data_IF_621807553674
#
_entry.id   IF_621807553674
#
_cell.length_a   1.000
_cell.length_b   1.000
_cell.length_c   1.000
_cell.angle_alpha   90.00
_cell.angle_beta   90.00
_cell.angle_gamma   90.00
#
_symmetry.space_group_name_H-M   'P 1'
#
loop_
_entity.id
_entity.type
_entity.pdbx_description
1 polymer ?
#
# COMPACT_ATOMS: atom_id res chain seq x y z
N UNK A 1 4.46 -31.01 2.74
CA UNK A 1 5.05 -30.44 3.92
C UNK A 1 4.14 -30.95 5.20
N UNK A 2 4.94 -31.09 6.33
CA UNK A 2 4.18 -31.64 7.41
C UNK A 2 4.37 -30.45 8.81
N UNK A 3 3.56 -30.88 9.80
CA UNK A 3 4.28 -29.69 10.76
C UNK A 3 5.46 -29.91 11.52
N UNK A 4 5.84 -31.15 11.30
CA UNK A 4 7.37 -31.72 11.90
C UNK A 4 8.40 -30.97 10.84
N UNK A 5 7.96 -31.04 9.77
CA UNK A 5 8.96 -29.81 8.87
C UNK A 5 9.05 -28.42 8.69
N UNK A 6 7.79 -27.89 9.29
CA UNK A 6 7.91 -26.43 9.43
C UNK A 6 8.72 -26.24 11.30
N UNK A 7 8.24 -26.93 12.34
CA UNK A 7 8.90 -27.50 13.51
C UNK A 7 10.24 -27.19 13.74
N UNK A 8 10.95 -27.88 12.56
CA UNK A 8 12.23 -28.41 12.72
C UNK A 8 12.67 -28.13 11.37
N UNK A 9 13.18 -26.72 10.56
CA UNK A 9 13.14 -27.12 9.25
C UNK A 9 14.05 -27.51 8.62
N UNK A 10 13.14 -28.35 8.19
CA UNK A 10 13.99 -29.32 7.68
C UNK A 10 13.88 -29.39 5.81
N UNK A 11 15.07 -30.20 5.38
CA UNK A 11 15.37 -29.54 4.02
C UNK A 11 13.63 -29.83 3.22
N UNK A 12 13.06 -30.22 3.04
CA UNK A 12 11.52 -30.07 2.88
C UNK A 12 11.38 -28.47 2.83
N UNK A 13 10.99 -28.27 4.28
CA UNK A 13 10.76 -26.23 4.05
C UNK A 13 11.42 -25.68 3.25
N UNK A 14 13.11 -25.96 2.99
CA UNK A 14 13.68 -25.14 2.29
C UNK A 14 13.74 -25.38 0.95
N UNK A 15 13.53 -27.02 0.56
CA UNK A 15 13.44 -26.88 -0.69
C UNK A 15 11.67 -26.37 -1.05
N UNK A 16 11.17 -26.07 -0.55
CA UNK A 16 9.88 -25.82 -1.37
C UNK A 16 9.80 -23.78 -1.37
N UNK A 17 10.77 -23.31 -0.81
CA UNK A 17 11.12 -21.86 -0.56
C UNK A 17 12.20 -21.31 -1.83
N UNK A 18 13.08 -23.04 -2.31
CA UNK A 18 13.80 -22.87 -3.49
C UNK A 18 13.60 -23.48 -4.54
N UNK A 19 12.08 -23.92 -4.63
CA UNK A 19 11.54 -24.49 -5.64
C UNK A 19 11.19 -23.51 -7.01
N UNK A 20 11.61 -23.68 -7.69
CA UNK A 20 11.51 -22.32 -8.93
C UNK A 20 10.12 -22.44 -9.29
N UNK A 21 9.15 -23.66 -9.30
CA UNK A 21 7.76 -23.32 -9.69
C UNK A 21 7.18 -22.25 -8.62
N UNK A 22 8.17 -21.95 -7.76
CA UNK A 22 7.17 -20.65 -7.15
C UNK A 22 7.60 -19.18 -7.61
N UNK A 23 8.68 -19.31 -8.97
CA UNK A 23 8.51 -17.98 -10.29
C UNK A 23 7.17 -18.19 -11.12
N UNK A 24 6.32 -18.86 -11.26
CA UNK A 24 5.61 -18.92 -11.54
C UNK A 24 4.12 -18.06 -11.45
N UNK A 25 3.93 -17.95 -10.23
CA UNK A 25 3.30 -17.37 -9.31
C UNK A 25 2.95 -16.78 -8.04
N UNK A 26 4.03 -15.24 -8.64
CA UNK A 26 4.09 -14.27 -7.24
C UNK A 26 3.15 -14.26 -5.87
N UNK A 27 2.28 -14.65 -6.29
CA UNK A 27 0.78 -14.77 -5.64
C UNK A 27 0.88 -15.72 -4.90
N UNK A 28 1.00 -16.65 -5.48
CA UNK A 28 0.53 -18.00 -4.74
C UNK A 28 1.92 -18.74 -3.74
N UNK A 29 2.56 -17.93 -4.13
CA UNK A 29 4.22 -17.95 -3.74
C UNK A 29 4.18 -16.88 -2.23
N UNK A 30 3.79 -16.09 -2.22
CA UNK A 30 3.72 -15.30 -1.28
C UNK A 30 2.51 -15.40 -0.48
N UNK A 31 1.46 -16.37 -0.40
CA UNK A 31 0.51 -16.75 0.21
C UNK A 31 0.83 -18.28 1.02
N UNK A 32 1.80 -19.21 0.48
CA UNK A 32 2.60 -20.36 0.71
C UNK A 32 3.68 -19.60 1.82
N UNK A 33 4.45 -19.06 1.39
CA UNK A 33 5.48 -18.40 2.00
C UNK A 33 4.88 -17.48 3.59
N UNK A 34 4.00 -16.42 3.44
CA UNK A 34 2.94 -16.32 4.75
C UNK A 34 2.69 -17.36 5.64
N UNK A 35 1.74 -18.50 4.84
CA UNK A 35 1.60 -19.55 5.77
C UNK A 35 2.14 -20.65 6.51
N UNK A 36 3.43 -21.24 5.68
CA UNK A 36 4.07 -22.17 6.07
C UNK A 36 5.16 -21.47 6.70
N UNK A 37 6.11 -20.53 6.62
CA UNK A 37 7.31 -19.30 7.34
C UNK A 37 6.69 -18.33 8.39
N UNK A 38 6.19 -17.68 8.19
CA UNK A 38 5.34 -16.94 9.19
C UNK A 38 4.12 -17.24 9.94
N UNK A 39 3.41 -17.67 9.60
CA UNK A 39 1.98 -18.15 10.33
C UNK A 39 1.96 -19.40 11.08
N UNK A 40 2.71 -20.48 10.23
CA UNK A 40 2.79 -21.98 10.21
C UNK A 40 3.79 -22.00 11.48
N UNK A 41 5.02 -20.84 11.17
CA UNK A 41 5.93 -21.32 12.55
C UNK A 41 5.97 -20.40 13.33
N UNK A 42 5.55 -19.76 13.27
CA UNK A 42 4.86 -19.03 14.66
C UNK A 42 4.15 -19.96 15.66
N UNK A 43 2.81 -20.71 14.72
CA UNK A 43 2.06 -21.42 15.52
C UNK A 43 2.78 -22.56 16.67
N UNK A 44 3.39 -22.92 15.00
CA UNK A 44 3.97 -24.31 15.85
C UNK A 44 4.64 -24.62 16.95
N UNK A 45 5.41 -23.53 17.30
CA UNK A 45 6.32 -23.37 18.80
C UNK A 45 5.15 -22.77 19.92
N UNK A 46 4.01 -23.61 19.97
CA UNK A 46 2.50 -23.43 20.89
C UNK A 46 1.73 -24.62 20.91
N UNK A 47 1.60 -25.43 19.64
CA UNK A 47 0.99 -26.15 19.29
C UNK A 47 1.73 -27.60 20.05
N UNK A 48 2.61 -27.77 20.34
CA UNK A 48 3.86 -28.70 21.14
C UNK A 48 3.03 -28.62 22.60
N UNK A 49 1.72 -27.91 22.86
CA UNK A 49 1.73 -27.32 24.61
C UNK A 49 -0.28 -27.52 24.56
N UNK A 50 -0.80 -27.82 23.32
CA UNK A 50 -1.67 -28.05 23.76
C UNK A 50 -2.75 -29.01 22.56
N UNK A 51 -3.78 -29.85 22.67
CA UNK A 51 -4.28 -31.03 21.86
C UNK A 51 -5.37 -30.04 20.98
N UNK A 52 -6.00 -29.51 21.61
CA UNK A 52 -6.90 -28.65 21.39
C UNK A 52 -7.38 -28.06 19.26
N UNK A 53 -5.36 -27.63 19.09
CA UNK A 53 -4.61 -26.78 17.58
C UNK A 53 -4.52 -28.36 16.33
N UNK A 54 -4.80 -29.38 17.41
CA UNK A 54 -4.35 -30.16 16.56
C UNK A 54 -5.38 -30.23 14.94
N UNK A 55 -6.78 -29.79 14.82
CA UNK A 55 -7.60 -30.16 13.63
C UNK A 55 -6.78 -28.28 12.89
N UNK A 56 -6.74 -27.87 13.30
CA UNK A 56 -6.76 -26.65 12.80
C UNK A 56 -5.20 -26.53 12.52
N UNK A 57 -4.11 -27.04 13.31
CA UNK A 57 -3.13 -27.35 12.10
C UNK A 57 -3.31 -28.40 10.80
N UNK A 58 -3.81 -29.25 10.78
CA UNK A 58 -4.04 -30.08 9.70
C UNK A 58 -4.74 -29.11 8.16
N UNK A 59 -6.28 -28.70 8.81
CA UNK A 59 -6.66 -27.62 8.20
C UNK A 59 -5.87 -26.31 7.35
N UNK A 60 -4.52 -25.54 8.20
CA UNK A 60 -3.84 -24.81 7.63
C UNK A 60 -2.65 -25.89 6.69
N UNK A 61 -2.42 -26.54 7.17
CA UNK A 61 -0.83 -27.14 6.20
C UNK A 61 -1.61 -27.82 4.66
N UNK A 62 -2.81 -27.83 4.69
CA UNK A 62 -3.69 -28.68 3.47
C UNK A 62 -4.27 -27.08 2.53
N UNK A 63 -4.14 -26.13 3.51
CA UNK A 63 -4.56 -24.89 2.96
C UNK A 63 -6.04 -24.92 2.58
N UNK A 64 -6.77 -25.86 3.60
CA UNK A 64 -8.15 -25.60 4.15
C UNK A 64 -8.39 -24.04 4.53
N UNK A 65 -7.91 -24.03 5.39
CA UNK A 65 -7.71 -22.66 6.34
C UNK A 65 -6.40 -21.95 5.55
N UNK A 66 -6.39 -20.18 5.37
CA UNK A 66 -5.38 -19.49 5.30
C UNK A 66 -5.05 -18.47 6.44
N UNK A 67 -4.20 -18.91 7.29
CA UNK A 67 -3.51 -18.02 8.16
C UNK A 67 -2.79 -16.31 7.58
N UNK A 68 -2.72 -15.70 8.46
CA UNK A 68 -1.87 -14.42 7.84
C UNK A 68 -1.28 -13.53 9.25
N UNK A 69 -0.37 -13.26 8.98
CA UNK A 69 0.88 -12.88 9.87
C UNK A 69 0.78 -11.33 10.38
N UNK A 70 -0.25 -10.74 10.81
CA UNK A 70 -0.61 -9.47 10.87
C UNK A 70 -0.46 -8.50 11.71
N UNK A 71 1.75 -7.97 11.75
CA UNK A 71 2.11 -7.92 13.15
C UNK A 71 2.62 -6.10 12.85
N UNK A 72 2.02 -5.34 11.65
CA UNK A 72 2.50 -4.13 11.45
C UNK A 72 0.99 -2.95 11.81
N UNK A 73 1.60 -2.15 12.48
CA UNK A 73 -0.06 -0.85 13.06
C UNK A 73 0.62 0.18 12.26
N UNK A 74 -0.67 0.74 11.72
CA UNK A 74 -0.11 1.99 10.61
C UNK A 74 0.94 3.08 11.31
N UNK A 75 0.90 3.10 12.67
CA UNK A 75 1.77 3.71 13.32
C UNK A 75 3.24 3.13 13.91
N UNK A 76 2.98 1.65 13.72
CA UNK A 76 4.25 0.52 14.45
C UNK A 76 4.42 -0.25 13.85
N UNK A 77 5.00 -0.14 12.74
CA UNK A 77 5.64 -1.37 11.73
C UNK A 77 6.83 -1.76 12.46
N UNK A 78 7.88 -0.55 13.04
CA UNK A 78 8.97 -0.97 13.19
C UNK A 78 8.90 -1.10 14.93
N UNK A 79 8.05 -0.61 15.76
CA UNK A 79 8.38 -0.50 17.08
C UNK A 79 6.85 -1.59 17.39
N UNK A 80 7.45 -2.99 17.53
CA UNK A 80 6.78 -4.29 17.50
C UNK A 80 6.82 -4.20 19.50
N UNK A 81 7.51 -3.50 20.00
CA UNK A 81 7.48 -3.89 21.23
C UNK A 81 5.92 -3.00 22.13
N UNK A 82 5.95 -1.64 21.48
CA UNK A 82 4.94 -0.38 21.66
C UNK A 82 3.83 -0.76 20.72
N UNK A 83 3.46 -2.01 20.34
CA UNK A 83 2.31 -2.40 19.88
C UNK A 83 1.41 -2.03 20.72
N UNK A 84 0.19 -1.56 19.99
CA UNK A 84 -0.74 -1.02 20.80
C UNK A 84 -2.13 -1.74 20.62
N UNK A 85 -2.00 -2.80 19.67
CA UNK A 85 -3.44 -3.73 19.61
C UNK A 85 -3.10 -4.49 20.67
N UNK A 86 -4.05 -4.42 21.77
CA UNK A 86 -3.71 -5.49 22.59
C UNK A 86 -4.92 -6.57 23.12
N UNK A 87 -4.72 -7.80 23.71
CA UNK A 87 -5.21 -8.41 23.32
C UNK A 87 -5.39 -8.98 24.98
N UNK A 88 -6.88 -8.90 25.49
CA UNK A 88 -7.05 -8.98 27.19
C UNK A 88 -8.10 -9.99 27.32
N UNK A 89 -7.66 -10.86 28.77
CA UNK A 89 -8.54 -11.95 28.34
C UNK A 89 -9.84 -11.78 29.54
N UNK A 90 -11.07 -12.04 29.40
CA UNK A 90 -12.17 -11.66 29.75
C UNK A 90 -12.19 -13.02 31.08
N UNK A 91 -13.61 -12.63 32.06
CA UNK A 91 -13.97 -13.84 32.70
C UNK A 91 -14.28 -15.12 32.13
N UNK A 92 -14.99 -14.83 31.42
CA UNK A 92 -15.86 -15.53 30.71
C UNK A 92 -15.01 -16.95 29.80
N UNK A 93 -13.44 -16.43 29.61
CA UNK A 93 -12.27 -17.25 29.16
C UNK A 93 -11.95 -17.10 27.88
N UNK A 94 -12.77 -16.28 26.59
CA UNK A 94 -12.68 -15.44 25.70
C UNK A 94 -11.60 -14.28 25.69
N UNK A 95 -11.05 -13.54 24.79
CA UNK A 95 -10.64 -12.72 24.70
C UNK A 95 -11.28 -11.06 24.12
N UNK A 96 -10.71 -10.29 24.40
CA UNK A 96 -10.94 -8.76 24.06
C UNK A 96 -10.20 -8.45 23.67
N UNK A 97 -10.00 -8.16 22.16
CA UNK A 97 -8.94 -8.08 20.65
C UNK A 97 -9.20 -6.15 20.51
N UNK A 98 -8.43 -5.42 20.97
CA UNK A 98 -8.97 -3.89 21.09
C UNK A 98 -7.50 -3.57 19.86
N UNK A 99 -7.72 -2.64 19.17
CA UNK A 99 -7.06 -1.44 18.80
C UNK A 99 -7.33 0.19 18.97
N UNK A 100 -6.62 0.75 19.97
CA UNK A 100 -6.85 1.71 20.49
C UNK A 100 -7.36 2.76 19.83
N UNK A 101 -6.24 3.29 18.75
CA UNK A 101 -6.38 4.38 18.04
C UNK A 101 -5.70 3.98 16.73
N UNK A 102 -6.26 4.35 15.07
CA UNK A 102 -6.13 4.66 13.90
C UNK A 102 -4.32 4.19 13.72
N UNK A 103 -3.55 4.53 14.60
CA UNK A 103 -2.19 4.30 14.68
C UNK A 103 -1.58 3.26 14.52
N UNK A 104 -2.69 2.40 15.22
CA UNK A 104 -2.84 0.86 15.46
C UNK A 104 -3.11 0.02 14.46
N UNK A 105 -3.58 0.62 13.03
CA UNK A 105 -3.81 0.05 12.32
C UNK A 105 -3.15 0.04 11.08
N UNK A 106 -2.50 -1.42 10.22
CA UNK A 106 -1.46 -1.66 9.22
C UNK A 106 -1.77 -0.78 8.04
N UNK A 107 -0.26 -0.94 7.34
CA UNK A 107 0.41 -0.64 5.80
C UNK A 107 0.23 0.63 4.90
N UNK A 108 0.84 1.19 4.00
CA UNK A 108 0.60 1.78 3.11
C UNK A 108 2.09 1.82 1.79
N UNK A 109 2.97 2.00 2.03
CA UNK A 109 4.66 1.84 1.73
C UNK A 109 4.77 1.56 -0.10
N UNK A 110 3.79 0.21 -0.05
CA UNK A 110 3.86 -1.15 -1.23
C UNK A 110 3.40 -0.11 -2.73
N UNK A 111 3.09 1.09 -2.66
CA UNK A 111 2.06 1.48 -3.63
C UNK A 111 3.10 2.38 -4.52
N UNK A 112 4.19 2.92 -4.23
CA UNK A 112 5.56 3.36 -4.74
C UNK A 112 5.72 2.29 -5.61
N UNK A 113 6.36 1.07 -5.39
CA UNK A 113 6.80 -0.18 -6.24
C UNK A 113 5.45 -0.43 -7.38
N UNK A 114 4.82 -0.36 -6.87
CA UNK A 114 3.50 -0.78 -7.82
C UNK A 114 3.88 0.34 -8.99
N UNK A 115 3.44 1.53 -8.54
CA UNK A 115 4.16 2.50 -9.85
C UNK A 115 4.88 1.94 -11.00
N UNK A 116 5.62 1.86 -10.26
CA UNK A 116 7.07 1.41 -10.99
C UNK A 116 7.27 0.29 -12.06
N UNK A 117 6.54 -0.90 -11.32
CA UNK A 117 5.92 -2.24 -11.80
C UNK A 117 5.12 -2.03 -13.05
N UNK A 118 3.97 -0.90 -12.85
CA UNK A 118 3.16 -1.09 -13.64
C UNK A 118 3.73 -0.10 -15.37
N UNK A 119 4.36 0.83 -14.76
CA UNK A 119 5.21 1.69 -15.90
C UNK A 119 6.13 0.48 -16.53
N UNK A 120 6.66 -0.03 -16.20
CA UNK A 120 7.65 -1.13 -16.59
C UNK A 120 7.22 -1.83 -17.59
N UNK A 121 6.14 -2.81 -16.84
CA UNK A 121 5.71 -3.77 -17.78
C UNK A 121 4.54 -3.09 -19.22
N UNK A 122 4.06 -1.91 -19.22
CA UNK A 122 3.27 -1.17 -19.73
C UNK A 122 4.01 -0.42 -21.10
N UNK A 123 5.17 -0.18 -20.29
CA UNK A 123 6.20 0.09 -21.68
C UNK A 123 6.97 -1.03 -22.17
N UNK A 124 7.03 -2.46 -21.70
CA UNK A 124 7.83 -3.18 -22.73
C UNK A 124 6.89 -3.70 -23.28
N UNK A 125 5.83 -3.86 -22.84
CA UNK A 125 4.55 -3.92 -24.32
C UNK A 125 4.31 -3.36 -24.86
N UNK A 126 4.38 -1.87 -24.83
CA UNK A 126 4.06 -1.00 -25.97
C UNK A 126 5.34 -0.88 -27.15
N UNK A 127 6.52 -1.08 -26.23
CA UNK A 127 7.51 -1.50 -27.59
C UNK A 127 7.59 -2.63 -28.12
N UNK A 128 7.17 -3.51 -28.04
CA UNK A 128 7.00 -4.81 -28.95
C UNK A 128 5.98 -5.06 -29.24
N UNK A 129 4.63 -4.44 -28.98
CA UNK A 129 3.22 -4.47 -29.52
C UNK A 129 3.49 -3.24 -31.23
N UNK A 130 3.43 -4.49 -32.24
CA UNK A 130 3.01 -3.35 -33.31
C UNK A 130 1.43 -3.13 -33.85
N UNK A 131 1.38 -2.39 -34.31
CA UNK A 131 -0.11 -1.87 -35.22
C UNK A 131 0.27 -1.72 -36.86
N UNK A 132 -0.29 -1.85 -37.62
CA UNK A 132 -0.25 -1.13 -38.87
C UNK A 132 -0.38 0.37 -38.60
N UNK A 133 0.59 1.10 -39.33
CA UNK A 133 0.42 2.44 -39.32
C UNK A 133 -0.47 3.41 -40.49
N UNK A 134 -1.40 4.01 -40.39
CA UNK A 134 -2.47 4.85 -40.55
C UNK A 134 -1.50 5.93 -42.22
N UNK A 135 -0.67 5.71 -42.26
CA UNK A 135 -0.08 6.50 -43.06
C UNK A 135 0.68 5.32 -44.43
N UNK A 136 1.29 4.54 -43.63
CA UNK A 136 2.22 3.59 -44.49
C UNK A 136 1.82 1.97 -44.42
N UNK A 137 0.86 1.74 -43.54
CA UNK A 137 0.61 0.62 -43.68
C UNK A 137 2.02 -0.49 -42.73
N UNK A 138 2.80 0.56 -42.99
CA UNK A 138 4.04 -0.51 -41.89
C UNK A 138 3.68 -0.86 -40.63
N UNK A 139 4.59 -2.03 -40.13
CA UNK A 139 3.96 -2.30 -38.99
C UNK A 139 4.53 -0.89 -38.04
N UNK A 140 4.50 -0.18 -36.60
CA UNK A 140 4.43 0.39 -35.97
C UNK A 140 4.73 0.16 -34.68
N UNK A 141 5.64 0.67 -33.50
CA UNK A 141 5.15 -0.10 -32.17
C UNK A 141 4.18 1.03 -31.35
N UNK A 142 3.56 0.85 -30.73
CA UNK A 142 2.79 1.44 -30.16
C UNK A 142 3.16 2.50 -28.53
N UNK A 143 4.06 2.63 -28.57
CA UNK A 143 4.53 3.60 -28.07
C UNK A 143 5.24 4.74 -28.69
N UNK A 144 5.02 4.53 -29.92
CA UNK A 144 5.55 5.81 -30.68
C UNK A 144 4.18 6.92 -31.06
N UNK A 145 2.73 5.96 -30.55
CA UNK A 145 1.36 7.06 -30.20
C UNK A 145 1.74 7.92 -29.15
N UNK A 146 1.60 9.18 -29.05
CA UNK A 146 1.01 10.15 -27.63
C UNK A 146 0.43 9.61 -27.18
N UNK A 147 -0.89 9.38 -27.23
CA UNK A 147 -2.37 8.41 -26.26
C UNK A 147 -1.81 7.39 -25.47
N UNK A 148 -0.14 6.57 -25.82
CA UNK A 148 0.18 5.35 -25.28
C UNK A 148 1.24 6.14 -24.72
N UNK A 149 1.96 6.79 -25.18
CA UNK A 149 3.41 7.70 -24.42
C UNK A 149 3.50 8.60 -23.57
N UNK A 150 1.93 9.57 -23.69
CA UNK A 150 2.03 10.54 -22.30
C UNK A 150 1.78 10.25 -20.90
N UNK A 151 0.67 8.83 -21.23
CA UNK A 151 0.72 8.35 -19.74
C UNK A 151 0.72 7.61 -19.20
N UNK A 152 2.38 6.66 -20.19
CA UNK A 152 3.16 6.20 -19.48
C UNK A 152 4.12 6.72 -18.89
N UNK A 153 4.52 7.86 -19.62
CA UNK A 153 5.71 9.28 -19.33
C UNK A 153 5.06 9.76 -17.87
N UNK A 154 3.87 9.72 -17.72
CA UNK A 154 3.53 10.58 -16.85
C UNK A 154 3.75 9.54 -15.30
N UNK A 155 3.48 8.40 -15.34
CA UNK A 155 3.28 7.45 -14.33
C UNK A 155 4.71 7.30 -13.78
N UNK A 156 6.09 7.07 -14.87
CA UNK A 156 7.34 7.15 -14.62
C UNK A 156 7.71 8.28 -13.44
N UNK A 157 7.32 9.65 -14.43
CA UNK A 157 7.68 10.94 -13.49
C UNK A 157 6.87 10.81 -12.63
N UNK A 158 5.92 9.90 -12.16
CA UNK A 158 5.16 10.03 -10.82
C UNK A 158 6.10 8.87 -9.99
N UNK A 159 6.38 8.20 -10.40
CA UNK A 159 7.37 7.16 -9.86
C UNK A 159 8.72 7.23 -9.54
N UNK A 160 9.23 8.38 -10.08
CA UNK A 160 10.42 8.77 -9.49
C UNK A 160 10.24 9.84 -8.62
N UNK A 161 9.11 11.03 -8.61
CA UNK A 161 8.83 11.95 -7.76
C UNK A 161 8.31 10.99 -6.35
N UNK A 162 7.84 10.57 -6.59
CA UNK A 162 7.13 9.43 -4.81
C UNK A 162 8.55 8.88 -4.09
N UNK A 163 9.44 8.05 -5.01
CA UNK A 163 10.43 7.83 -4.81
C UNK A 163 11.40 8.67 -3.80
N UNK A 164 11.67 9.65 -4.88
CA UNK A 164 12.66 11.06 -3.82
C UNK A 164 11.68 11.59 -2.85
N UNK A 165 10.43 12.44 -3.09
CA UNK A 165 9.42 12.84 -2.02
C UNK A 165 9.54 11.66 -1.26
N UNK A 166 9.36 10.61 -0.59
CA UNK A 166 9.11 9.57 0.07
C UNK A 166 10.57 9.84 1.19
N UNK A 167 11.41 10.00 0.93
CA UNK A 167 12.72 9.85 1.05
C UNK A 167 12.61 11.43 2.31
N UNK A 168 12.36 12.89 1.92
CA UNK A 168 11.70 13.96 2.74
C UNK A 168 10.79 13.38 3.86
N UNK A 169 9.71 12.81 3.08
CA UNK A 169 8.26 12.52 4.19
C UNK A 169 8.91 11.78 5.89
N UNK A 170 9.45 11.05 5.61
CA UNK A 170 10.45 10.42 6.59
C UNK A 170 11.11 10.99 7.06
N UNK A 171 12.45 11.32 7.03
CA UNK A 171 13.19 12.76 7.32
C UNK A 171 12.09 13.50 8.10
N UNK A 172 11.01 14.47 7.48
CA UNK A 172 9.91 15.09 8.26
C UNK A 172 9.37 14.45 9.48
N UNK A 173 8.87 12.93 9.25
CA UNK A 173 8.46 12.18 9.87
C UNK A 173 9.18 11.78 11.19
N UNK A 174 10.07 11.67 11.17
CA UNK A 174 11.51 10.96 12.45
C UNK A 174 12.12 12.18 12.81
N UNK A 175 11.44 13.51 12.27
CA UNK A 175 12.17 14.95 13.00
C UNK A 175 11.38 14.69 14.17
N UNK A 176 12.03 14.71 15.49
CA UNK A 176 11.42 14.55 16.74
C UNK A 176 11.32 16.03 17.29
N UNK A 177 11.72 17.05 16.80
CA UNK A 177 11.72 18.38 16.71
C UNK A 177 10.66 18.76 16.28
N UNK A 178 9.71 18.67 15.36
CA UNK A 178 8.73 18.93 14.89
C UNK A 178 7.26 18.52 15.65
N UNK A 179 5.92 19.51 15.72
CA UNK A 179 5.10 19.05 16.09
C UNK A 179 4.21 17.43 15.90
N UNK A 180 4.03 16.60 16.51
CA UNK A 180 3.67 15.33 16.38
C UNK A 180 2.16 15.35 15.91
N UNK A 181 1.76 16.55 15.38
CA UNK A 181 0.62 16.83 14.36
C UNK A 181 0.79 16.76 13.49
N UNK A 182 1.45 17.83 12.96
CA UNK A 182 2.19 17.57 11.56
C UNK A 182 2.89 16.78 11.42
N UNK A 183 3.79 16.19 12.33
CA UNK A 183 4.33 15.13 11.25
C UNK A 183 3.55 13.63 11.32
N UNK A 184 2.20 13.59 11.49
CA UNK A 184 1.31 12.87 11.35
C UNK A 184 0.70 13.31 9.79
N UNK A 185 0.33 14.54 9.76
CA UNK A 185 -0.39 15.17 8.58
C UNK A 185 0.42 15.30 7.92
N UNK A 186 1.81 14.78 7.29
CA UNK A 186 2.76 15.21 6.30
C UNK A 186 2.22 13.69 5.81
N UNK A 187 2.71 12.67 6.22
CA UNK A 187 1.98 11.34 6.25
C UNK A 187 0.51 10.92 5.42
N UNK A 188 -0.33 11.30 6.44
CA UNK A 188 -1.73 11.53 5.94
C UNK A 188 -2.20 11.96 4.47
N UNK A 189 -1.47 13.41 4.04
CA UNK A 189 -1.37 13.92 2.67
C UNK A 189 -0.50 12.90 1.93
N UNK A 190 0.86 12.17 2.01
CA UNK A 190 1.86 11.88 0.93
C UNK A 190 0.87 10.47 1.16
N UNK A 191 0.13 9.95 1.88
CA UNK A 191 -0.97 8.70 1.29
C UNK A 191 -1.77 9.15 0.32
N UNK A 192 -2.25 10.11 0.66
CA UNK A 192 -3.88 10.72 -0.35
C UNK A 192 -3.14 10.88 -1.35
N UNK A 193 -2.29 11.41 -1.56
CA UNK A 193 -1.85 12.25 -2.80
C UNK A 193 -1.33 10.79 -3.68
N UNK A 194 -0.27 9.70 -2.83
CA UNK A 194 0.48 8.42 -3.23
C UNK A 194 -0.90 7.37 -3.64
N UNK A 195 -1.82 7.81 -2.96
CA UNK A 195 -3.06 6.69 -3.46
C UNK A 195 -3.81 7.52 -4.54
N UNK A 196 -4.03 8.26 -5.07
CA UNK A 196 -4.51 8.93 -6.28
C UNK A 196 -3.94 8.76 -7.18
N UNK A 197 -2.79 8.83 -7.09
CA UNK A 197 -1.70 9.02 -8.31
C UNK A 197 -1.63 7.47 -8.70
N UNK A 198 -1.41 6.36 -7.84
CA UNK A 198 -1.62 5.28 -7.51
C UNK A 198 -2.79 4.59 -8.75
N UNK A 199 -3.62 4.70 -8.26
CA UNK A 199 -5.20 4.35 -8.55
C UNK A 199 -5.94 4.92 -10.27
N UNK A 200 -5.24 6.45 -10.42
CA UNK A 200 -5.16 6.62 -11.43
C UNK A 200 -4.09 5.87 -12.67
N UNK A 201 -3.07 5.56 -12.28
CA UNK A 201 -1.89 5.06 -13.06
C UNK A 201 -2.78 3.72 -13.59
N UNK A 202 -3.18 2.99 -12.40
CA UNK A 202 -3.83 1.94 -12.58
C UNK A 202 -5.13 1.89 -13.70
N UNK A 203 -5.96 2.50 -13.67
CA UNK A 203 -6.79 2.87 -14.63
C UNK A 203 -5.81 2.60 -16.20
N UNK A 204 -5.16 4.22 -16.36
CA UNK A 204 -5.22 4.81 -17.10
C UNK A 204 -3.80 3.63 -18.00
N UNK A 205 -3.09 2.90 -17.29
CA UNK A 205 -1.91 2.08 -17.53
C UNK A 205 -2.79 0.56 -18.19
N UNK A 206 -3.67 0.29 -17.57
CA UNK A 206 -4.44 -1.36 -18.15
C UNK A 206 -5.28 -1.46 -19.15
N UNK A 207 -6.28 0.27 -19.64
CA UNK A 207 -6.59 0.00 -20.25
C UNK A 207 -6.10 0.11 -22.01
N UNK A 208 -4.45 0.99 -21.58
CA UNK A 208 -3.32 1.14 -22.36
C UNK A 208 -2.52 -0.65 -22.86
N UNK A 209 -2.72 -1.75 -21.94
CA UNK A 209 -2.17 -2.92 -21.95
C UNK A 209 -3.37 -3.32 -22.95
N UNK A 210 -4.57 -2.97 -22.98
CA UNK A 210 -5.41 -4.16 -23.90
C UNK A 210 -5.89 -5.04 -22.63
N UNK A 211 -6.63 -5.87 -23.59
CA UNK A 211 -6.99 -7.15 -22.81
C UNK A 211 -6.27 -7.99 -22.04
N UNK A 212 -4.95 -8.21 -23.10
CA UNK A 212 -3.70 -9.27 -22.23
C UNK A 212 -3.67 -8.78 -20.80
N UNK A 213 -4.05 -7.46 -20.02
CA UNK A 213 -3.85 -6.88 -18.46
C UNK A 213 -4.98 -7.64 -18.18
N UNK A 214 -5.96 -8.08 -18.43
CA UNK A 214 -7.19 -9.00 -17.56
C UNK A 214 -6.13 -10.56 -17.34
N UNK A 215 -5.44 -10.84 -18.14
CA UNK A 215 -4.83 -12.59 -17.52
C UNK A 215 -3.73 -12.10 -16.72
N UNK A 216 -3.44 -13.21 -15.80
CA UNK A 216 -3.30 -12.91 -14.31
C UNK A 216 -1.70 -13.04 -14.62
N UNK A 217 -1.22 -13.77 -15.70
CA UNK A 217 0.07 -13.78 -15.91
C UNK A 217 0.95 -12.36 -16.08
N UNK A 218 -0.01 -11.55 -16.29
CA UNK A 218 0.41 -10.65 -16.72
C UNK A 218 0.59 -9.41 -15.38
N UNK A 219 -0.01 -9.68 -14.34
CA UNK A 219 0.01 -9.33 -12.95
C UNK A 219 -0.96 -8.12 -12.60
N UNK A 220 -1.09 -7.21 -13.65
CA UNK A 220 -1.71 -5.75 -13.78
C UNK A 220 -3.11 -6.27 -12.95
N UNK A 221 -4.18 -7.13 -13.18
CA UNK A 221 -5.44 -7.05 -12.54
C UNK A 221 -4.85 -7.49 -11.19
N UNK A 222 -4.39 -8.34 -10.99
CA UNK A 222 -3.41 -8.89 -9.72
C UNK A 222 -3.26 -7.38 -8.70
N UNK A 223 -2.37 -6.95 -9.08
CA UNK A 223 -1.60 -6.19 -8.49
C UNK A 223 -2.37 -4.77 -8.29
N UNK A 224 -3.74 -4.37 -9.37
CA UNK A 224 -4.80 -3.61 -9.34
C UNK A 224 -5.43 -3.59 -7.58
N UNK A 225 -6.02 -4.77 -7.51
CA UNK A 225 -7.22 -5.56 -6.52
C UNK A 225 -5.67 -5.05 -5.30
N UNK A 226 -4.65 -5.01 -5.11
CA UNK A 226 -3.40 -5.02 -4.08
C UNK A 226 -3.61 -3.96 -3.50
N UNK A 227 -3.45 -3.04 -4.44
CA UNK A 227 -3.02 -1.44 -4.63
C UNK A 227 -4.67 -0.85 -3.67
N UNK A 228 -5.83 -1.38 -4.29
CA UNK A 228 -7.45 -1.09 -3.61
C UNK A 228 -7.42 -1.49 -2.63
N UNK A 229 -6.54 -2.33 -2.26
CA UNK A 229 -6.84 -2.86 -0.64
C UNK A 229 -5.87 -1.98 0.24
N UNK A 230 -4.83 -1.54 -0.07
CA UNK A 230 -3.76 -0.58 0.64
C UNK A 230 -4.79 0.98 0.63
N UNK A 231 -4.90 1.63 -0.51
CA UNK A 231 -6.25 2.67 -0.46
C UNK A 231 -6.88 2.98 0.45
N UNK A 232 -8.03 1.70 0.68
CA UNK A 232 -8.91 1.62 1.91
C UNK A 232 -8.50 1.72 2.87
N UNK A 233 -7.32 1.24 3.45
CA UNK A 233 -6.53 1.47 4.82
C UNK A 233 -6.42 2.51 5.07
N UNK A 234 -6.76 3.16 6.19
CA UNK A 234 -6.77 4.22 7.09
C UNK A 234 -7.09 5.21 6.52
N UNK A 235 -7.43 6.44 7.66
CA UNK A 235 -8.62 7.71 6.80
C UNK A 235 -7.88 9.03 6.38
N UNK A 236 -7.96 9.49 5.60
CA UNK A 236 -7.11 11.16 4.83
C UNK A 236 -8.59 11.93 5.00
N UNK A 237 -9.54 11.75 5.55
CA UNK A 237 -10.82 13.17 5.43
C UNK A 237 -10.73 13.50 6.61
N UNK A 238 -10.27 12.92 7.69
CA UNK A 238 -10.26 14.02 9.47
C UNK A 238 -8.83 14.48 9.12
N UNK A 239 -7.60 13.94 8.60
CA UNK A 239 -7.28 15.24 8.04
C UNK A 239 -6.93 16.33 7.88
N UNK A 240 -7.51 16.48 6.43
CA UNK A 240 -7.94 17.53 6.02
C UNK A 240 -9.30 18.61 6.10
N UNK A 241 -10.36 18.45 7.26
CA UNK A 241 -10.77 18.86 8.13
C UNK A 241 -10.36 19.45 8.88
N UNK A 242 -9.14 19.23 9.82
CA UNK A 242 -8.32 19.79 10.84
C UNK A 242 -7.28 20.78 10.13
N UNK A 243 -6.71 20.37 8.90
CA UNK A 243 -6.05 21.50 8.31
C UNK A 243 -7.02 22.60 7.95
N UNK A 244 -7.97 22.48 7.19
CA UNK A 244 -8.94 23.61 7.05
C UNK A 244 -9.57 24.85 8.31
N UNK A 245 -9.39 23.74 9.11
CA UNK A 245 -10.01 24.88 10.51
C UNK A 245 -8.98 25.00 11.14
N UNK A 246 -7.35 25.09 10.57
CA UNK A 246 -6.29 26.13 10.96
C UNK A 246 -5.96 25.38 12.75
N UNK A 247 -6.17 23.90 12.68
CA UNK A 247 -5.64 23.82 14.30
C UNK A 247 -4.50 23.06 15.13
N UNK A 248 -3.27 23.24 13.18
CA UNK A 248 -2.15 23.14 13.61
C UNK A 248 -1.35 24.34 12.34
N UNK A 249 -0.01 24.66 12.36
CA UNK A 249 0.59 25.51 12.11
C UNK A 249 1.11 24.46 10.65
N UNK A 250 1.11 24.92 9.41
CA UNK A 250 2.16 23.80 8.21
C UNK A 250 3.31 24.96 7.98
N UNK A 251 4.97 24.15 8.42
CA UNK A 251 5.89 24.63 8.13
C UNK A 251 5.89 25.65 6.93
N UNK A 252 6.67 26.47 7.54
CA UNK A 252 6.70 27.87 5.88
C UNK A 252 7.08 26.92 4.51
N UNK A 253 7.19 27.57 4.13
CA UNK A 253 7.00 27.39 2.68
C UNK A 253 9.00 27.93 2.23
N UNK A 254 9.73 26.63 1.69
CA UNK A 254 11.21 26.85 1.40
C UNK A 254 11.21 27.94 0.71
N UNK A 255 10.41 27.82 -0.18
CA UNK A 255 10.84 29.55 -0.85
C UNK A 255 9.19 30.31 -0.86
N UNK A 256 8.93 31.24 0.47
CA UNK A 256 7.65 32.32 -0.14
C UNK A 256 7.32 32.97 -0.92
N UNK A 257 8.30 33.15 -2.04
CA UNK A 257 8.26 33.89 -2.84
C UNK A 257 7.93 33.12 -4.39
N UNK A 258 7.24 31.80 -4.25
CA UNK A 258 7.31 31.54 -5.24
C UNK A 258 5.82 31.24 -6.01
N UNK A 259 5.59 30.70 -6.96
CA UNK A 259 4.11 30.97 -7.07
C UNK A 259 3.25 29.80 -6.69
N UNK A 260 4.18 28.84 -6.24
CA UNK A 260 3.25 27.05 -5.84
C UNK A 260 2.66 27.88 -4.22
N UNK A 261 4.19 28.77 -3.65
CA UNK A 261 3.70 29.26 -2.28
C UNK A 261 2.82 30.69 -2.31
N UNK A 262 2.73 31.59 -3.21
CA UNK A 262 1.60 32.40 -2.54
C UNK A 262 0.34 31.67 -3.61
N UNK A 263 -0.05 30.14 -4.32
CA UNK A 263 -1.25 30.04 -4.49
C UNK A 263 -2.09 29.19 -3.58
N UNK A 264 -0.74 28.44 -2.58
CA UNK A 264 -1.44 27.41 -1.04
C UNK A 264 -1.97 28.51 -0.60
N UNK A 265 -0.97 29.72 0.09
CA UNK A 265 -1.72 30.83 0.61
C UNK A 265 -2.88 31.43 0.11
N UNK A 266 -2.76 31.94 -0.84
CA UNK A 266 -4.55 31.90 -1.56
C UNK A 266 -5.76 31.01 -1.63
N UNK A 267 -5.34 29.86 -1.67
CA UNK A 267 -6.16 28.67 -1.37
C UNK A 267 -6.46 28.48 0.09
N UNK A 268 -5.52 28.47 1.24
CA UNK A 268 -6.21 28.61 2.33
C UNK A 268 -6.57 29.27 3.26
N UNK A 269 -6.29 31.04 2.56
CA UNK A 269 -7.22 32.02 2.67
C UNK A 269 -8.46 31.56 1.95
N UNK A 270 -8.78 31.84 0.84
CA UNK A 270 -10.16 31.31 0.70
C UNK A 270 -10.97 29.89 1.09
N UNK A 271 -10.30 28.87 1.70
CA UNK A 271 -11.03 27.89 2.29
C UNK A 271 -11.18 28.36 3.73
N UNK A 272 -10.22 28.77 4.12
CA UNK A 272 -10.54 29.00 5.70
C UNK A 272 -11.76 30.71 5.75
N UNK A 273 -12.08 30.93 4.83
CA UNK A 273 -13.03 31.87 5.09
C UNK A 273 -14.31 31.35 4.53
N UNK A 274 -14.37 30.18 3.64
CA UNK A 274 -15.42 29.28 3.44
C UNK A 274 -16.01 28.30 5.23
N UNK A 275 -15.31 28.00 6.16
CA UNK A 275 -15.24 27.07 6.76
C UNK A 275 -16.02 28.30 7.85
N UNK A 276 -15.44 29.20 8.22
CA UNK A 276 -16.02 30.27 9.15
C UNK A 276 -17.64 30.43 8.91
N UNK A 277 -18.59 30.49 7.45
CA UNK A 277 -19.19 30.39 7.38
C UNK A 277 -20.41 29.09 7.52
N UNK A 278 -19.80 27.87 7.64
CA UNK A 278 -20.26 27.03 7.99
C UNK A 278 -20.37 26.86 9.81
N UNK A 279 -19.55 27.18 10.32
CA UNK A 279 -20.07 27.72 11.71
C UNK A 279 -21.32 28.21 12.10
N UNK A 280 -21.97 28.80 11.57
CA UNK A 280 -22.80 29.98 11.54
C UNK A 280 -23.67 29.59 10.87
N UNK A 281 -24.06 28.02 10.40
CA UNK A 281 -25.51 27.19 10.07
C UNK A 281 -26.52 26.97 11.47
N UNK A 282 -27.41 27.47 12.04
CA UNK A 282 -28.09 27.20 13.22
C UNK A 282 -29.08 26.87 12.52
N UNK A 283 -29.72 25.19 12.46
CA UNK A 283 -30.72 24.65 12.09
C UNK A 283 -31.78 25.32 12.46
N UNK A 284 -32.64 26.09 11.36
CA UNK A 284 -34.34 26.87 11.50
C UNK A 284 -35.13 25.51 12.01
#
# INVERSE_FOLDING_TARGET
>A
MNIGDVLKPTPALWILHIDPILLRDGVATTLLTIQYNLFLGTLAKFIRQTEDLSQLTEDLLTFKTLGQFCLTELGRGLDIYNMRTTATRLDSGDFDLHTPTQQDANLAALSICQLQLYSYIVARYSQRRHVASPYSGEPVPIISFPTQKLPLMYVIANSYFFNAFYQKVVNLFMDKTLDPRLRRGVTTCVKAVLMMHSQNANIALSDRYGAQGLFEYNQMSTLFNKVRGIAIAGDILGFIADLLTMKYEIPPQTDPSSLLAKHELHFFKKASIKSHRMTQWKPS
#
